data_IF_662054478768
#
_entry.id   IF_662054478768
#
_cell.length_a   1.000
_cell.length_b   1.000
_cell.length_c   1.000
_cell.angle_alpha   90.00
_cell.angle_beta   90.00
_cell.angle_gamma   90.00
#
_symmetry.space_group_name_H-M   'P 1'
#
loop_
_entity.id
_entity.type
_entity.pdbx_description
1 polymer ?
#
# COMPACT_ATOMS: atom_id res chain seq x y z
N UNK A 1 1.07 11.86 4.55
CA UNK A 1 0.34 10.45 4.66
C UNK A 1 -0.35 9.69 3.55
N UNK A 2 -0.94 10.52 3.13
CA UNK A 2 -2.33 10.42 2.07
C UNK A 2 -1.78 9.79 0.49
N UNK A 3 -0.74 10.57 -0.01
CA UNK A 3 0.39 10.70 -0.91
C UNK A 3 0.67 9.15 -1.37
N UNK A 4 1.42 8.93 0.08
CA UNK A 4 2.37 7.06 -0.13
C UNK A 4 1.20 6.17 0.25
N UNK A 5 0.01 6.33 0.85
CA UNK A 5 -0.85 5.24 0.08
C UNK A 5 -1.61 4.79 -0.76
N UNK A 6 -2.07 6.06 -1.61
CA UNK A 6 -2.56 6.22 -2.84
C UNK A 6 -1.19 5.28 -3.76
N UNK A 7 -0.03 6.01 -3.39
CA UNK A 7 1.12 5.51 -4.78
C UNK A 7 1.08 3.94 -4.37
N UNK A 8 1.34 3.44 -3.27
CA UNK A 8 1.02 2.20 -2.72
C UNK A 8 0.23 1.05 -3.28
N UNK A 9 -0.96 1.74 -3.12
CA UNK A 9 -2.28 1.09 -4.04
C UNK A 9 -2.21 1.27 -5.37
N UNK A 10 -1.93 2.14 -5.93
CA UNK A 10 -1.86 2.48 -7.37
C UNK A 10 -0.55 1.30 -8.10
N UNK A 11 0.75 1.10 -6.91
CA UNK A 11 1.49 0.00 -7.79
C UNK A 11 0.63 -1.36 -7.21
N UNK A 12 -0.11 -1.68 -6.56
CA UNK A 12 -0.41 -3.07 -5.75
C UNK A 12 -1.53 -3.55 -6.51
N UNK A 13 -2.56 -2.54 -7.34
CA UNK A 13 -3.41 -2.89 -7.79
C UNK A 13 -3.77 -3.05 -8.95
N UNK A 14 -3.55 -2.00 -9.70
CA UNK A 14 -4.23 -2.35 -11.17
C UNK A 14 -2.95 -2.34 -12.54
N UNK A 15 -1.44 -2.60 -12.07
CA UNK A 15 -0.99 -3.40 -13.39
C UNK A 15 -0.79 -4.99 -13.06
N UNK A 16 -0.90 -5.30 -11.63
CA UNK A 16 -0.73 -7.14 -11.62
C UNK A 16 -2.44 -7.39 -11.41
N UNK A 17 -3.09 -6.82 -11.27
CA UNK A 17 -4.56 -7.46 -11.24
C UNK A 17 -4.66 -7.60 -12.74
N UNK A 18 -4.43 -6.29 -13.94
CA UNK A 18 -4.55 -6.40 -15.00
C UNK A 18 -3.59 -7.34 -15.49
N UNK A 19 -2.66 -8.81 -15.23
CA UNK A 19 -1.59 -9.31 -15.85
C UNK A 19 -2.55 -10.72 -15.28
N UNK A 20 -2.94 -10.46 -14.45
CA UNK A 20 -3.52 -11.98 -13.60
C UNK A 20 -5.16 -12.33 -14.25
N UNK A 21 -5.70 -10.91 -14.26
CA UNK A 21 -6.64 -11.21 -15.48
C UNK A 21 -6.84 -11.77 -16.60
N UNK A 22 -5.74 -10.78 -17.75
CA UNK A 22 -5.26 -11.59 -18.83
C UNK A 22 -4.83 -12.71 -18.76
N UNK A 23 -4.03 -13.45 -17.74
CA UNK A 23 -3.51 -15.21 -17.52
C UNK A 23 -5.21 -15.81 -17.23
N UNK A 24 -6.14 -15.23 -16.56
CA UNK A 24 -7.07 -15.91 -16.84
C UNK A 24 -8.00 -15.97 -18.18
N UNK A 25 -7.85 -15.13 -18.45
CA UNK A 25 -8.83 -15.15 -19.74
C UNK A 25 -7.93 -16.30 -20.66
N UNK A 26 -6.57 -15.94 -20.69
CA UNK A 26 -5.56 -16.90 -21.42
C UNK A 26 -6.29 -18.72 -21.28
N UNK A 27 -6.09 -18.68 -19.51
CA UNK A 27 -6.72 -19.82 -19.39
C UNK A 27 -7.81 -20.61 -19.99
N UNK A 28 -8.59 -19.69 -19.77
CA UNK A 28 -10.17 -20.03 -20.31
C UNK A 28 -10.21 -20.44 -21.54
N UNK A 29 -9.08 -19.90 -22.06
CA UNK A 29 -9.25 -19.90 -24.10
C UNK A 29 -8.54 -21.04 -24.34
N UNK A 30 -7.71 -21.75 -23.44
CA UNK A 30 -6.61 -23.03 -23.62
C UNK A 30 -7.75 -23.95 -22.93
N UNK A 31 -8.35 -23.77 -21.89
CA UNK A 31 -9.24 -24.89 -21.78
C UNK A 31 -10.36 -24.98 -22.32
N UNK A 32 -10.75 -23.85 -23.06
CA UNK A 32 -11.91 -24.61 -24.01
C UNK A 32 -11.33 -25.32 -25.46
N UNK A 33 -10.52 -24.47 -25.41
CA UNK A 33 -9.88 -25.52 -27.07
C UNK A 33 -9.04 -27.16 -26.46
N UNK A 34 -8.94 -26.93 -25.01
CA UNK A 34 -8.72 -28.67 -25.38
C UNK A 34 -10.16 -29.63 -25.18
N UNK A 35 -11.15 -29.07 -24.66
CA UNK A 35 -12.28 -29.60 -24.19
C UNK A 35 -12.98 -29.34 -26.25
N UNK A 36 -12.59 -28.57 -27.33
CA UNK A 36 -13.37 -28.51 -28.08
C UNK A 36 -12.47 -29.30 -29.42
N UNK A 37 -11.59 -29.44 -29.26
CA UNK A 37 -10.73 -29.90 -30.14
C UNK A 37 -10.66 -31.82 -30.62
N UNK A 38 -10.86 -32.00 -31.81
CA UNK A 38 -11.18 -33.55 -31.86
C UNK A 38 -9.50 -34.22 -31.94
N UNK A 39 -8.44 -33.97 -32.24
CA UNK A 39 -7.09 -34.43 -32.06
C UNK A 39 -6.70 -34.51 -30.90
N UNK A 40 -5.92 -35.67 -30.46
CA UNK A 40 -5.98 -35.84 -29.10
C UNK A 40 -4.11 -35.05 -29.03
N UNK A 41 -3.53 -35.26 -29.13
CA UNK A 41 -2.49 -34.28 -29.69
C UNK A 41 -2.65 -32.88 -29.30
N UNK A 42 -3.47 -32.29 -30.27
CA UNK A 42 -3.81 -30.58 -29.87
C UNK A 42 -4.39 -30.56 -28.09
N UNK A 43 -4.86 -31.60 -27.53
CA UNK A 43 -5.73 -31.61 -26.51
C UNK A 43 -4.71 -31.71 -25.48
N UNK A 44 -3.83 -32.40 -25.84
CA UNK A 44 -2.36 -32.75 -24.86
C UNK A 44 -1.78 -31.17 -24.63
N UNK A 45 -1.07 -31.03 -25.93
CA UNK A 45 -0.73 -29.78 -25.73
C UNK A 45 -1.68 -27.99 -25.08
N UNK A 46 -2.60 -28.16 -25.83
CA UNK A 46 -3.82 -27.11 -24.75
C UNK A 46 -3.68 -27.45 -23.35
N UNK A 47 -3.41 -28.89 -23.10
CA UNK A 47 -3.93 -28.96 -21.29
C UNK A 47 -2.15 -28.86 -20.91
N UNK A 48 -1.35 -28.99 -21.70
CA UNK A 48 0.68 -28.57 -21.33
C UNK A 48 0.11 -26.73 -20.97
N UNK A 49 -0.13 -26.11 -22.18
CA UNK A 49 -0.08 -24.91 -21.91
C UNK A 49 -1.19 -24.30 -20.89
N UNK A 50 -2.03 -24.74 -20.69
CA UNK A 50 -3.05 -24.18 -19.44
C UNK A 50 -2.18 -24.84 -18.07
N UNK A 51 -1.64 -25.93 -18.05
CA UNK A 51 -0.95 -26.02 -16.84
C UNK A 51 0.55 -24.99 -16.86
N UNK A 52 0.83 -24.38 -17.69
CA UNK A 52 1.87 -23.56 -17.65
C UNK A 52 1.31 -22.54 -17.17
N UNK A 53 0.00 -22.07 -17.53
CA UNK A 53 -0.37 -20.83 -16.94
C UNK A 53 -0.82 -20.69 -15.65
N UNK A 54 -1.42 -21.81 -15.11
CA UNK A 54 -1.72 -21.74 -13.56
C UNK A 54 -0.18 -21.55 -13.28
N UNK A 55 0.74 -22.43 -13.21
CA UNK A 55 2.03 -22.13 -12.81
C UNK A 55 2.75 -20.85 -12.74
N UNK A 56 2.43 -20.21 -13.75
CA UNK A 56 2.63 -18.46 -13.57
C UNK A 56 2.02 -18.12 -12.78
N UNK A 57 0.36 -18.29 -13.08
CA UNK A 57 -0.34 -17.69 -12.25
C UNK A 57 -0.50 -17.54 -10.58
N UNK A 58 0.15 -18.75 -10.06
CA UNK A 58 0.98 -19.14 -9.23
C UNK A 58 1.93 -18.62 -8.32
N UNK A 59 3.27 -18.37 -9.18
CA UNK A 59 4.50 -17.57 -8.94
C UNK A 59 4.10 -15.99 -8.86
N UNK A 60 3.17 -15.73 -9.56
CA UNK A 60 2.72 -13.81 -9.76
C UNK A 60 1.95 -13.82 -8.19
N UNK A 61 1.21 -14.41 -8.10
CA UNK A 61 0.31 -14.70 -6.58
C UNK A 61 1.05 -14.93 -5.28
N UNK A 62 2.10 -15.54 -5.50
CA UNK A 62 3.29 -15.60 -4.59
C UNK A 62 3.57 -14.35 -4.26
N UNK A 63 4.34 -13.97 -5.42
CA UNK A 63 5.41 -12.53 -5.54
C UNK A 63 4.50 -11.58 -4.76
N UNK A 64 3.46 -11.50 -5.32
CA UNK A 64 2.00 -10.12 -4.68
C UNK A 64 2.30 -10.23 -3.33
N UNK A 65 2.05 -11.36 -2.97
CA UNK A 65 1.90 -11.86 -1.05
C UNK A 65 3.18 -11.47 -0.56
N UNK A 66 4.38 -12.06 -1.12
CA UNK A 66 5.28 -11.30 -0.12
C UNK A 66 5.52 -10.21 -0.47
N UNK A 67 5.76 -9.13 -1.68
CA UNK A 67 6.12 -7.79 -1.80
C UNK A 67 4.75 -7.03 -0.92
N UNK A 68 3.37 -7.56 -0.74
CA UNK A 68 2.52 -6.93 0.51
C UNK A 68 3.02 -6.89 1.87
N UNK A 69 4.00 -8.08 2.10
CA UNK A 69 4.01 -8.61 3.38
C UNK A 69 5.30 -7.69 3.50
N UNK A 70 6.30 -7.30 2.65
CA UNK A 70 7.66 -6.45 2.73
C UNK A 70 7.44 -5.37 3.03
N UNK A 71 6.01 -5.03 2.16
CA UNK A 71 5.57 -3.32 2.61
C UNK A 71 4.80 -3.17 3.86
N UNK A 72 4.39 -3.72 3.98
CA UNK A 72 3.58 -3.74 5.64
C UNK A 72 4.31 -3.76 7.16
N UNK A 73 5.61 -4.53 6.26
CA UNK A 73 6.49 -4.47 7.64
C UNK A 73 7.71 -2.72 7.45
N UNK A 74 7.71 -2.46 6.40
CA UNK A 74 8.46 -1.03 6.09
C UNK A 74 7.51 -0.25 6.31
N UNK A 75 6.30 -0.49 6.11
CA UNK A 75 5.55 0.81 6.66
C UNK A 75 5.27 0.90 8.43
N UNK A 76 5.43 -0.37 8.76
CA UNK A 76 5.08 -0.55 10.37
C UNK A 76 6.29 -0.27 11.24
N UNK A 77 7.48 -0.24 10.59
CA UNK A 77 9.09 0.07 11.03
C UNK A 77 8.84 1.83 10.66
N UNK A 78 8.66 1.90 9.75
CA UNK A 78 8.67 3.73 9.38
C UNK A 78 7.97 3.81 10.89
N UNK A 79 6.83 4.05 10.78
CA UNK A 79 6.02 4.61 11.95
C UNK A 79 5.94 4.44 13.48
N UNK A 80 6.52 3.25 13.98
CA UNK A 80 6.76 2.94 15.36
C UNK A 80 8.15 3.60 15.28
N UNK A 81 9.32 3.50 14.68
CA UNK A 81 10.86 3.46 14.83
C UNK A 81 11.17 4.72 14.25
N UNK A 82 10.93 4.69 12.94
CA UNK A 82 11.49 5.81 12.35
C UNK A 82 11.01 7.14 12.49
N UNK A 83 9.97 6.98 12.19
CA UNK A 83 9.07 8.72 12.46
C UNK A 83 9.52 9.08 14.09
N UNK A 84 9.26 8.39 15.20
CA UNK A 84 9.44 8.65 16.25
C UNK A 84 10.98 9.12 17.00
N UNK A 85 12.00 8.41 16.23
CA UNK A 85 13.28 8.71 16.85
C UNK A 85 13.55 10.01 15.62
N UNK A 86 13.10 10.54 14.44
CA UNK A 86 13.35 11.32 13.76
C UNK A 86 13.16 12.70 14.50
N UNK A 87 11.68 12.60 14.72
CA UNK A 87 10.66 13.62 15.22
C UNK A 87 10.61 13.62 16.73
N UNK A 88 11.71 13.41 17.43
CA UNK A 88 11.40 13.23 19.14
C UNK A 88 11.49 14.61 19.39
N UNK A 89 10.67 15.72 19.33
CA UNK A 89 10.37 17.49 19.79
C UNK A 89 11.40 16.88 21.00
N UNK A 90 12.72 17.28 21.10
CA UNK A 90 13.73 17.21 22.25
C UNK A 90 13.16 19.06 23.00
N UNK A 91 12.64 18.91 24.13
CA UNK A 91 11.81 19.92 25.21
C UNK A 91 11.58 20.99 24.63
N UNK A 92 10.25 20.94 24.28
CA UNK A 92 10.20 22.83 23.92
C UNK A 92 9.91 23.53 25.28
N UNK A 93 11.16 24.12 25.14
CA UNK A 93 11.01 25.42 26.38
C UNK A 93 9.92 26.54 25.58
N UNK A 94 8.66 26.73 26.18
CA UNK A 94 7.74 27.68 25.89
C UNK A 94 8.46 29.27 26.97
N UNK A 95 9.32 30.04 25.80
CA UNK A 95 9.35 30.73 26.58
C UNK A 95 8.06 32.19 26.48
N UNK A 96 7.52 32.79 27.31
CA UNK A 96 6.26 33.53 27.42
C UNK A 96 6.64 34.58 26.77
N UNK A 97 6.24 35.48 25.34
CA UNK A 97 6.37 36.26 24.59
C UNK A 97 5.59 37.67 25.08
N UNK A 98 4.75 37.84 26.03
CA UNK A 98 4.75 38.99 27.17
C UNK A 98 4.20 38.78 28.22
N UNK A 99 4.38 39.02 29.35
CA UNK A 99 3.81 39.19 30.50
C UNK A 99 3.45 40.39 30.68
N UNK A 100 1.27 40.19 30.86
CA UNK A 100 0.75 41.55 31.31
C UNK A 100 0.72 41.26 32.69
N UNK A 101 1.45 42.23 33.41
CA UNK A 101 0.96 43.09 34.80
C UNK A 101 0.09 43.60 34.87
N UNK A 102 -1.62 43.33 35.42
CA UNK A 102 -2.75 44.03 35.92
C UNK A 102 -2.32 44.94 37.22
N UNK A 103 -2.23 45.98 36.50
CA UNK A 103 -2.28 46.86 37.81
C UNK A 103 -3.46 47.59 38.64
N UNK A 104 -4.04 46.90 39.45
CA UNK A 104 -5.70 47.32 40.09
C UNK A 104 -5.34 48.95 40.32
N UNK A 105 -6.22 49.37 39.97
CA UNK A 105 -6.68 50.91 40.09
C UNK A 105 -6.44 51.52 41.08
N UNK A 106 -5.46 52.59 41.11
CA UNK A 106 -5.43 53.55 43.05
C UNK A 106 -6.53 54.28 43.09
N UNK A 107 -6.54 54.84 44.30
CA UNK A 107 -7.62 55.52 44.60
C UNK A 107 -7.32 56.82 44.14
N UNK A 108 -6.25 57.19 43.51
CA UNK A 108 -6.10 58.36 42.59
C UNK A 108 -6.74 58.16 41.34
N UNK A 109 -6.92 57.04 40.98
CA UNK A 109 -7.92 56.80 39.27
C UNK A 109 -9.08 56.76 39.44
N UNK A 110 -10.21 56.70 40.60
CA UNK A 110 -11.65 56.89 40.32
C UNK A 110 -11.96 57.91 40.62
N UNK A 111 -11.39 59.22 40.70
CA UNK A 111 -11.85 60.40 41.27
C UNK A 111 -11.80 61.00 39.40
N UNK A 112 -12.56 61.01 38.70
CA UNK A 112 -13.12 61.82 37.63
C UNK A 112 -14.66 62.23 37.15
#
# INVERSE_FOLDING_TARGET
>A
MRRYKHRLAELKNRSRDNELQKLAEQLAEEEQESLMNLFEEIREDAKSRATNIEDQMQVLRQDVERTRITLEAEQKRRVKEVLPNRFAIREVRVLPLAISYVVPATAEDMKS
#
